data_IF_331644530073
#
_entry.id   IF_331644530073
#
_cell.length_a   1.000
_cell.length_b   1.000
_cell.length_c   1.000
_cell.angle_alpha   90.00
_cell.angle_beta   90.00
_cell.angle_gamma   90.00
#
_symmetry.space_group_name_H-M   'P 1'
#
loop_
_entity.id
_entity.type
_entity.pdbx_description
1 polymer ?
#
# COMPACT_ATOMS: atom_id res chain seq x y z
N UNK A 1 -7.89 13.52 -8.97
CA UNK A 1 -8.84 12.22 -8.46
C UNK A 1 -8.85 12.27 -7.21
N UNK A 2 -10.84 12.10 -6.61
CA UNK A 2 -10.79 12.12 -5.33
C UNK A 2 -9.86 11.21 -4.35
N UNK A 3 -9.44 11.59 -3.56
CA UNK A 3 -8.65 10.28 -2.32
C UNK A 3 -9.70 9.18 -1.85
N UNK A 4 -10.99 9.63 -1.72
CA UNK A 4 -12.11 8.66 -1.93
C UNK A 4 -12.17 7.27 -2.66
N UNK A 5 -11.45 7.59 -3.93
CA UNK A 5 -11.90 6.68 -5.15
C UNK A 5 -10.45 5.77 -5.58
N UNK A 6 -9.56 6.29 -5.30
CA UNK A 6 -7.90 5.37 -5.15
C UNK A 6 -7.39 4.83 -4.09
N UNK A 7 -7.73 5.51 -2.76
CA UNK A 7 -7.30 5.27 -1.36
C UNK A 7 -7.94 4.22 -0.75
N UNK A 8 -9.30 3.77 -0.85
CA UNK A 8 -9.46 2.08 -0.13
C UNK A 8 -9.13 1.20 -1.04
N UNK A 9 -9.06 1.06 -2.30
CA UNK A 9 -8.34 0.14 -2.78
C UNK A 9 -6.73 0.34 -2.57
N UNK A 10 -5.97 1.43 -2.19
CA UNK A 10 -4.74 1.27 -2.06
C UNK A 10 -4.41 0.49 -0.86
N UNK A 11 -4.94 1.09 0.50
CA UNK A 11 -5.54 0.54 1.80
C UNK A 11 -5.83 -1.24 1.97
N UNK A 12 -6.29 -1.45 1.22
CA UNK A 12 -6.67 -2.99 0.85
C UNK A 12 -5.96 -3.77 0.28
N UNK A 13 -4.78 -3.05 -0.80
CA UNK A 13 -3.80 -3.82 -1.22
C UNK A 13 -2.76 -4.23 0.04
N UNK A 14 -2.38 -3.17 0.51
CA UNK A 14 -1.30 -2.99 1.56
C UNK A 14 -1.69 -3.95 2.81
N UNK A 15 -2.76 -3.63 3.43
CA UNK A 15 -3.13 -4.73 4.34
C UNK A 15 -3.53 -6.10 4.00
N UNK A 16 -4.00 -6.32 2.91
CA UNK A 16 -4.00 -7.62 1.99
C UNK A 16 -1.88 -7.89 1.80
N UNK A 17 -0.91 -7.47 0.99
CA UNK A 17 -0.01 -8.30 0.99
C UNK A 17 0.37 -8.34 2.53
N UNK A 18 0.60 -7.69 3.14
CA UNK A 18 1.04 -7.95 4.52
C UNK A 18 0.47 -8.98 5.76
N UNK A 19 -0.77 -8.98 5.47
CA UNK A 19 -1.10 -10.13 6.18
C UNK A 19 -1.41 -11.94 5.44
N UNK A 20 -1.00 -11.49 4.11
CA UNK A 20 -0.84 -12.68 3.30
C UNK A 20 0.68 -13.38 3.24
N UNK A 21 1.35 -12.28 3.30
CA UNK A 21 2.88 -12.92 3.36
C UNK A 21 3.19 -13.48 4.21
N UNK A 22 3.75 -15.20 3.93
CA UNK A 22 4.64 -16.28 5.03
C UNK A 22 5.12 -15.23 5.98
N UNK A 23 5.04 -16.04 7.20
CA UNK A 23 5.72 -15.83 7.80
C UNK A 23 7.00 -15.88 7.61
N UNK A 24 7.56 -17.50 7.68
CA UNK A 24 8.37 -17.87 6.98
C UNK A 24 9.62 -17.28 5.77
N UNK A 25 8.41 -16.55 5.12
CA UNK A 25 8.93 -15.77 3.78
C UNK A 25 8.85 -13.89 3.95
N UNK A 26 8.69 -13.93 5.51
CA UNK A 26 8.93 -12.52 5.72
C UNK A 26 10.31 -11.66 5.94
N UNK A 27 11.07 -12.01 6.61
CA UNK A 27 12.98 -11.55 6.35
C UNK A 27 13.77 -11.48 5.38
N UNK A 28 12.98 -12.61 3.75
CA UNK A 28 13.26 -12.59 2.89
C UNK A 28 12.45 -11.64 1.70
N UNK A 29 11.52 -10.88 2.24
CA UNK A 29 10.67 -10.02 1.17
C UNK A 29 10.05 -8.67 1.89
N UNK A 30 10.13 -8.21 2.89
CA UNK A 30 9.84 -7.69 3.94
C UNK A 30 9.99 -6.05 3.61
N UNK A 31 11.66 -6.21 3.10
CA UNK A 31 12.05 -4.81 2.38
C UNK A 31 11.99 -4.53 1.52
N UNK A 32 11.38 -5.29 0.07
CA UNK A 32 11.39 -5.03 -0.80
C UNK A 32 9.91 -4.96 -1.26
N UNK A 33 9.32 -5.70 -0.10
CA UNK A 33 7.76 -4.73 -0.15
C UNK A 33 7.70 -3.64 0.57
N UNK A 34 7.92 -3.22 1.65
CA UNK A 34 8.05 -1.94 1.82
C UNK A 34 8.76 -0.84 0.84
N UNK A 35 9.77 -1.15 0.62
CA UNK A 35 10.25 0.13 -0.84
C UNK A 35 9.07 -0.25 -1.86
N UNK A 36 8.33 -1.03 -2.08
CA UNK A 36 7.29 -1.10 -3.07
C UNK A 36 5.95 0.26 -2.36
N UNK A 37 5.65 0.06 -1.36
CA UNK A 37 4.81 0.74 -0.44
C UNK A 37 5.01 2.26 -0.48
N UNK A 38 6.14 2.72 -0.33
CA UNK A 38 7.34 3.67 -0.35
C UNK A 38 7.10 4.41 -1.29
N UNK A 39 7.56 3.53 -2.30
CA UNK A 39 7.52 4.26 -3.80
C UNK A 39 6.15 4.80 -4.35
N UNK A 40 4.90 3.55 -4.04
CA UNK A 40 3.50 3.95 -4.43
C UNK A 40 3.08 5.43 -4.01
N UNK A 41 3.83 5.32 -2.72
CA UNK A 41 3.16 6.91 -1.52
C UNK A 41 3.88 7.92 -2.24
N UNK A 42 5.13 7.90 -2.43
CA UNK A 42 5.80 9.00 -3.32
C UNK A 42 4.97 9.89 -5.03
N UNK A 43 4.19 8.69 -5.13
CA UNK A 43 3.45 9.22 -6.61
C UNK A 43 1.60 8.48 -6.45
N UNK A 44 1.45 9.47 -5.31
CA UNK A 44 -0.24 9.17 -5.29
C UNK A 44 -0.84 10.16 -6.05
N UNK A 45 -2.26 9.82 -6.84
CA UNK A 45 -2.46 10.69 -7.45
C UNK A 45 -3.44 11.77 -6.72
N UNK A 46 -2.44 12.40 -5.54
CA UNK A 46 -2.44 13.25 -5.17
C UNK A 46 -1.37 13.92 -4.58
N UNK A 47 -0.98 15.63 -5.05
CA UNK A 47 0.26 15.97 -4.28
C UNK A 47 0.05 16.14 -2.73
N UNK A 48 -0.49 16.42 -2.48
CA UNK A 48 -1.07 17.31 -0.48
C UNK A 48 -0.84 15.91 0.12
N UNK A 49 -1.68 14.49 -0.41
CA UNK A 49 -1.29 13.19 0.13
C UNK A 49 0.09 12.69 -0.37
N UNK A 50 0.61 12.89 -1.18
CA UNK A 50 1.94 12.34 -1.46
C UNK A 50 3.42 13.19 -0.34
N UNK A 51 3.20 14.46 -0.12
CA UNK A 51 3.57 15.33 0.39
C UNK A 51 3.44 14.79 2.27
N UNK A 52 2.41 14.39 2.78
CA UNK A 52 2.02 14.09 3.71
C UNK A 52 2.60 12.88 4.15
N UNK A 53 2.76 11.86 2.77
CA UNK A 53 2.99 10.30 2.82
C UNK A 53 4.84 10.57 3.23
N UNK A 54 5.23 11.05 2.76
CA UNK A 54 6.51 11.40 2.51
C UNK A 54 7.07 11.54 4.09
N UNK A 55 6.09 12.70 4.70
CA UNK A 55 6.38 13.13 6.01
C UNK A 55 6.28 12.19 7.06
N UNK A 56 5.29 11.01 6.76
CA UNK A 56 5.17 10.15 7.84
C UNK A 56 6.29 9.28 7.44
N UNK A 57 6.87 8.86 6.36
CA UNK A 57 7.49 8.01 6.06
C UNK A 57 9.22 8.34 5.93
N UNK A 58 9.72 9.32 5.91
CA UNK A 58 10.79 9.83 6.34
C UNK A 58 11.30 9.76 7.82
N UNK A 59 10.13 9.63 8.67
CA UNK A 59 10.63 9.08 10.15
C UNK A 59 10.75 7.64 10.39
N UNK A 60 10.44 6.91 9.41
CA UNK A 60 10.47 5.46 9.54
C UNK A 60 11.82 4.44 8.66
N UNK A 61 12.74 3.62 9.83
CA UNK A 61 13.60 2.75 9.51
C UNK A 61 13.28 1.21 9.34
N UNK A 62 13.15 1.11 8.02
CA UNK A 62 13.06 -0.45 7.51
C UNK A 62 13.65 -1.62 8.70
N UNK A 63 14.58 -1.05 8.92
CA UNK A 63 15.08 -1.77 10.45
C UNK A 63 14.36 -2.22 11.78
N UNK A 64 13.02 -1.39 11.89
CA UNK A 64 11.99 -1.14 12.76
C UNK A 64 10.97 -2.26 12.52
N UNK A 65 10.85 -2.33 10.75
CA UNK A 65 10.40 -3.59 10.59
C UNK A 65 10.56 -5.52 11.10
N UNK A 66 10.58 -5.63 12.42
CA UNK A 66 11.47 -7.16 11.99
C UNK A 66 10.19 -8.20 12.66
N UNK A 67 8.96 -8.22 12.36
CA UNK A 67 8.31 -9.12 12.12
C UNK A 67 7.19 -8.76 11.45
N UNK A 68 6.46 -9.80 10.73
CA UNK A 68 5.06 -8.57 9.93
C UNK A 68 4.19 -8.34 11.06
N UNK A 69 3.97 -8.38 12.04
CA UNK A 69 3.34 -7.94 13.46
C UNK A 69 3.69 -6.99 13.47
N UNK A 70 5.45 -5.87 13.23
CA UNK A 70 5.52 -4.93 13.25
C UNK A 70 4.98 -4.29 12.13
N UNK A 71 5.11 -5.01 10.97
CA UNK A 71 4.66 -4.42 9.77
C UNK A 71 2.79 -3.94 9.75
N UNK A 72 2.14 -4.97 9.95
CA UNK A 72 0.89 -4.55 10.54
C UNK A 72 0.83 -3.20 11.37
N UNK A 73 1.27 -3.43 12.30
CA UNK A 73 1.25 -2.59 13.32
C UNK A 73 1.60 -0.83 12.96
N UNK A 74 2.61 -0.73 11.94
CA UNK A 74 3.19 -0.09 11.37
C UNK A 74 1.60 0.76 10.37
N UNK A 75 1.69 -0.28 9.52
CA UNK A 75 0.33 0.52 8.17
C UNK A 75 -0.97 0.10 9.24
N UNK A 76 -1.48 -0.04 10.23
CA UNK A 76 -2.56 0.01 11.32
C UNK A 76 -2.03 1.83 11.50
N UNK A 77 -1.25 1.61 12.23
CA UNK A 77 -0.83 3.18 12.75
C UNK A 77 -0.80 4.51 11.90
N UNK A 78 -0.37 3.96 10.60
CA UNK A 78 0.16 4.81 9.41
C UNK A 78 -1.42 5.22 9.04
N UNK A 79 -2.21 4.19 8.35
CA UNK A 79 -4.12 4.51 7.75
C UNK A 79 -4.71 5.07 9.62
N UNK A 80 -4.70 4.86 10.44
CA UNK A 80 -5.51 5.90 11.37
C UNK A 80 -4.63 6.99 11.88
N UNK A 81 -3.43 7.49 11.06
CA UNK A 81 -2.70 9.24 10.77
C UNK A 81 -3.25 9.68 10.19
N UNK A 82 -3.19 9.17 8.99
CA UNK A 82 -4.39 9.34 7.82
C UNK A 82 -5.32 9.65 7.91
N UNK A 83 -6.69 8.84 8.73
CA UNK A 83 -7.45 8.95 9.02
C UNK A 83 -7.95 9.78 9.79
N UNK A 84 -7.30 10.15 10.92
CA UNK A 84 -7.11 11.01 11.86
C UNK A 84 -7.18 12.36 11.74
N UNK A 85 -5.83 12.84 10.48
CA UNK A 85 -6.06 14.03 10.03
C UNK A 85 -7.10 14.92 9.31
N UNK A 86 -7.83 13.55 8.26
CA UNK A 86 -8.84 13.95 7.39
C UNK A 86 -10.50 13.78 8.47
N UNK A 87 -10.53 13.92 9.81
CA UNK A 87 -11.98 13.45 10.31
C UNK A 87 -12.43 12.19 10.15
N UNK A 88 -11.61 11.47 9.39
CA UNK A 88 -12.47 10.03 9.33
C UNK A 88 -12.38 8.95 10.79
N UNK A 89 -13.44 8.30 11.34
CA UNK A 89 -13.32 7.67 12.07
C UNK A 89 -11.97 6.27 11.99
N UNK A 90 -11.71 6.01 13.23
CA UNK A 90 -10.58 5.25 12.45
C UNK A 90 -10.85 3.67 13.15
N UNK A 91 -10.11 3.27 12.43
CA UNK A 91 -9.96 1.48 11.88
C UNK A 91 -9.79 1.04 13.24
N UNK A 92 -10.49 0.34 13.56
CA UNK A 92 -9.90 -0.58 14.73
C UNK A 92 -8.53 -2.08 14.64
N UNK A 93 -8.44 -1.99 15.12
CA UNK A 93 -7.05 -3.12 15.60
C UNK A 93 -7.81 -4.35 15.01
N UNK A 94 -8.68 -5.11 15.81
CA UNK A 94 -9.82 -6.16 15.59
C UNK A 94 -10.17 -6.55 14.19
N UNK A 95 -10.37 -5.35 13.74
CA UNK A 95 -11.25 -5.21 11.75
C UNK A 95 -9.77 -5.62 11.00
N UNK A 96 -8.75 -6.04 11.42
CA UNK A 96 -6.89 -6.36 11.00
C UNK A 96 -7.82 -7.94 10.32
N UNK A 97 -8.27 -8.30 11.16
CA UNK A 97 -8.58 -9.81 10.69
C UNK A 97 -9.41 -10.01 9.44
N UNK A 98 -9.93 -8.85 8.65
CA UNK A 98 -11.11 -8.61 7.38
C UNK A 98 -9.53 -9.23 6.17
N UNK A 99 -8.36 -9.06 6.68
CA UNK A 99 -7.50 -8.88 5.89
C UNK A 99 -7.40 -10.71 5.25
N UNK A 100 -7.65 -11.86 6.07
CA UNK A 100 -7.33 -12.91 5.42
C UNK A 100 -8.25 -13.65 4.87
N UNK A 101 -9.28 -12.96 4.44
CA UNK A 101 -10.19 -13.58 3.39
C UNK A 101 -10.22 -12.96 2.29
N UNK A 102 -9.34 -11.85 2.35
CA UNK A 102 -9.00 -11.10 1.11
C UNK A 102 -8.35 -11.19 0.11
N UNK A 103 -8.18 -11.18 -1.37
CA UNK A 103 -7.92 -12.33 -2.39
C UNK A 103 -6.93 -10.98 -2.74
N UNK A 104 -5.82 -11.43 -3.14
CA UNK A 104 -4.52 -10.53 -3.58
C UNK A 104 -4.76 -9.83 -4.83
N UNK A 105 -5.23 -10.85 -6.00
CA UNK A 105 -5.34 -10.44 -7.07
C UNK A 105 -6.52 -9.85 -7.46
N UNK A 106 -7.70 -9.53 -6.33
CA UNK A 106 -8.89 -8.91 -6.84
C UNK A 106 -8.01 -7.48 -6.37
N UNK A 107 -7.67 -7.64 -5.38
CA UNK A 107 -7.25 -5.99 -4.55
C UNK A 107 -6.35 -5.50 -5.41
N UNK A 108 -5.21 -5.84 -5.73
CA UNK A 108 -4.67 -5.55 -7.01
C UNK A 108 -4.99 -5.40 -7.97
N UNK A 109 -6.24 -5.77 -8.86
CA UNK A 109 -6.86 -5.29 -9.84
C UNK A 109 -7.63 -3.95 -9.95
N UNK A 110 -8.15 -3.93 -8.16
CA UNK A 110 -9.10 -2.40 -8.03
C UNK A 110 -7.56 -1.60 -7.65
N UNK A 111 -6.53 -2.09 -6.92
CA UNK A 111 -5.59 -0.82 -6.89
C UNK A 111 -4.95 -0.21 -7.89
N UNK A 112 -4.78 -1.28 -9.28
CA UNK A 112 -3.89 -1.02 -10.47
C UNK A 112 -5.36 0.44 -11.53
N UNK A 113 -6.42 -0.36 -11.38
CA UNK A 113 -7.33 0.30 -12.10
C UNK A 113 -7.66 1.96 -11.25
N UNK A 114 -7.63 1.79 -9.82
CA UNK A 114 -8.20 3.07 -9.57
C UNK A 114 -6.99 4.02 -8.96
N UNK A 115 -5.54 3.60 -9.14
CA UNK A 115 -4.41 4.59 -9.26
C UNK A 115 -3.54 4.81 -10.25
N UNK A 116 -3.82 4.33 -11.58
CA UNK A 116 -3.39 4.53 -12.82
C UNK A 116 -4.57 5.39 -13.21
N UNK A 117 -5.82 5.87 -12.68
CA UNK A 117 -6.67 6.44 -14.05
C UNK A 117 -6.34 7.27 -13.70
N UNK A 118 -6.55 8.05 -15.22
CA UNK A 118 -6.26 9.63 -15.42
C UNK A 118 -7.31 10.02 -15.70
N UNK A 119 -7.37 11.39 -15.04
CA UNK A 119 -8.50 12.82 -15.07
C UNK A 119 -8.18 13.74 -15.70
N UNK A 120 -6.99 13.90 -15.48
CA UNK A 120 -6.27 15.02 -15.66
C UNK A 120 -4.95 15.10 -16.72
N UNK A 121 -4.99 15.52 -18.08
CA UNK A 121 -3.74 15.98 -19.01
C UNK A 121 -2.75 16.48 -18.75
N UNK A 122 -3.07 17.74 -17.49
CA UNK A 122 -1.58 18.04 -17.28
C UNK A 122 -1.12 17.28 -16.38
N UNK A 123 -1.27 16.53 -15.78
CA UNK A 123 -0.76 15.19 -14.66
C UNK A 123 -0.06 13.64 -15.73
N UNK A 124 0.33 14.22 -17.24
CA UNK A 124 0.63 12.99 -17.76
C UNK A 124 2.02 12.47 -17.69
N UNK A 125 2.63 12.91 -17.36
CA UNK A 125 3.94 12.47 -16.68
C UNK A 125 4.14 11.39 -15.88
N UNK A 126 3.13 12.33 -14.42
CA UNK A 126 2.78 11.39 -13.25
C UNK A 126 2.23 10.23 -13.72
N UNK A 127 1.05 10.01 -14.32
CA UNK A 127 0.54 9.16 -14.72
C UNK A 127 1.25 7.88 -15.13
N UNK A 128 2.27 8.30 -16.35
CA UNK A 128 3.38 7.35 -17.18
C UNK A 128 4.05 6.91 -16.26
N UNK A 129 4.66 7.74 -15.16
CA UNK A 129 5.10 7.00 -13.66
C UNK A 129 4.60 6.01 -13.14
N UNK A 130 3.18 6.43 -12.71
CA UNK A 130 2.10 5.18 -11.92
C UNK A 130 1.99 4.08 -12.38
N UNK A 131 1.79 4.05 -13.81
CA UNK A 131 1.73 3.01 -14.79
C UNK A 131 2.93 1.97 -14.61
N UNK A 132 4.41 2.65 -15.08
CA UNK A 132 5.55 2.10 -14.77
C UNK A 132 5.29 1.05 -13.54
N UNK A 133 5.39 1.78 -12.62
CA UNK A 133 5.14 1.52 -10.85
C UNK A 133 4.40 0.50 -10.66
N UNK A 134 3.17 0.35 -11.25
CA UNK A 134 2.15 -0.83 -11.41
C UNK A 134 2.69 -1.70 -12.08
N UNK A 135 3.13 -2.03 -13.23
CA UNK A 135 3.64 -2.69 -13.77
C UNK A 135 5.33 -3.42 -12.86
N UNK A 136 6.12 -2.80 -13.02
CA UNK A 136 6.95 -3.50 -11.77
C UNK A 136 6.56 -3.99 -10.69
N UNK A 137 5.49 -3.47 -10.28
CA UNK A 137 5.01 -3.84 -8.84
C UNK A 137 4.50 -5.90 -9.05
N UNK A 138 3.23 -5.44 -10.50
CA UNK A 138 2.66 -6.67 -10.43
C UNK A 138 3.94 -7.54 -10.81
N UNK A 139 4.90 -7.90 -11.85
CA UNK A 139 5.89 -8.69 -12.18
C UNK A 139 6.34 -9.22 -10.86
N UNK A 140 6.65 -8.26 -9.93
CA UNK A 140 7.42 -8.34 -8.69
C UNK A 140 6.39 -9.68 -7.66
N UNK A 141 4.88 -9.28 -7.98
CA UNK A 141 3.73 -10.19 -6.87
C UNK A 141 3.96 -11.08 -7.61
N UNK A 142 4.08 -11.48 -8.68
CA UNK A 142 3.46 -12.97 -9.72
C UNK A 142 5.01 -13.63 -9.05
N UNK A 143 6.03 -12.76 -9.55
CA UNK A 143 7.68 -14.04 -9.24
C UNK A 143 7.30 -13.92 -7.87
N UNK A 144 6.85 -13.44 -7.20
CA UNK A 144 7.25 -13.79 -5.64
C UNK A 144 5.82 -14.65 -5.14
N UNK A 145 4.86 -14.92 -6.20
CA UNK A 145 3.40 -15.45 -5.36
C UNK A 145 3.69 -16.46 -4.51
N UNK A 146 4.77 -17.64 -4.70
CA UNK A 146 5.13 -18.69 -3.84
C UNK A 146 5.12 -18.23 -2.19
N UNK A 147 5.65 -16.70 -1.93
CA UNK A 147 5.41 -16.70 -0.46
C UNK A 147 4.50 -15.49 0.24
N UNK A 148 3.42 -15.53 -0.60
CA UNK A 148 1.69 -15.43 -0.25
C UNK A 148 0.97 -16.58 0.02
N UNK A 149 0.22 -16.58 1.47
CA UNK A 149 -0.88 -16.96 1.33
C UNK A 149 -2.09 -16.68 0.26
N UNK A 150 -3.00 -17.61 -0.58
CA UNK A 150 -4.05 -17.29 -1.28
C UNK A 150 -5.36 -18.21 -0.51
#
# INVERSE_FOLDING_TARGET
MSPNQWGPPLWSLFHTLVEKLKEESYHDKHVELFNYIIQICHHLPCPTCTDHAKQVLSGLNVKDLKTKTDFKNFLYAFHNKVSQRNNKPLFKYEDLEIYKSKNIIVDFNHFSSSYTRNNNIALLADNFHRKQLVKRFKKWIMENIKHFNF
#
